data_IF_992137594338
#
_entry.id   IF_992137594338
#
_cell.length_a   1.000
_cell.length_b   1.000
_cell.length_c   1.000
_cell.angle_alpha   90.00
_cell.angle_beta   90.00
_cell.angle_gamma   90.00
#
_symmetry.space_group_name_H-M   'P 1'
#
loop_
_entity.id
_entity.type
_entity.pdbx_description
1 polymer ?
#
# COMPACT_ATOMS: atom_id res chain seq x y z
N UNK A 1 -34.39 28.18 -10.73
CA UNK A 1 -33.96 27.06 -11.44
C UNK A 1 -32.25 27.08 -11.23
N UNK A 2 -32.15 26.29 -9.92
CA UNK A 2 -30.99 26.01 -9.27
C UNK A 2 -29.59 25.62 -9.96
N UNK A 3 -29.07 26.13 -10.58
CA UNK A 3 -27.42 25.42 -10.82
C UNK A 3 -26.86 24.73 -9.89
N UNK A 4 -27.13 24.06 -10.03
CA UNK A 4 -25.90 22.88 -8.85
C UNK A 4 -24.73 22.81 -9.33
N UNK A 5 -23.75 23.84 -8.41
CA UNK A 5 -22.53 23.91 -8.95
C UNK A 5 -21.70 22.48 -8.90
N UNK A 6 -21.32 21.94 -10.08
CA UNK A 6 -20.22 20.96 -10.64
C UNK A 6 -18.99 21.29 -10.27
N UNK A 7 -18.53 22.46 -8.53
CA UNK A 7 -17.31 22.59 -8.42
C UNK A 7 -17.54 21.97 -7.14
N UNK A 8 -17.55 20.89 -6.41
CA UNK A 8 -17.08 20.09 -5.62
C UNK A 8 -15.59 19.94 -5.65
N UNK A 9 -14.73 20.54 -5.80
CA UNK A 9 -13.02 20.67 -5.78
C UNK A 9 -12.61 19.31 -5.06
N UNK A 10 -11.43 19.05 -6.17
CA UNK A 10 -10.69 17.79 -5.73
C UNK A 10 -9.94 18.02 -4.42
N UNK A 11 -11.41 17.63 -3.06
CA UNK A 11 -10.49 17.73 -2.11
C UNK A 11 -9.76 16.68 -2.12
N UNK A 12 -8.16 16.80 -1.84
CA UNK A 12 -7.08 15.55 -1.63
C UNK A 12 -7.53 14.90 -0.32
N UNK A 13 -8.13 13.84 -0.80
CA UNK A 13 -8.83 12.71 0.31
C UNK A 13 -7.29 12.35 1.11
N UNK A 14 -7.60 12.63 2.41
CA UNK A 14 -6.25 12.36 3.13
C UNK A 14 -7.00 12.03 4.94
N UNK A 15 -6.83 10.46 5.41
CA UNK A 15 -6.93 10.04 6.50
C UNK A 15 -5.52 10.21 7.54
N UNK A 16 -6.17 10.87 8.35
CA UNK A 16 -4.23 10.83 9.41
C UNK A 16 -4.49 9.51 10.14
N UNK A 17 -3.26 9.01 10.37
CA UNK A 17 -3.11 7.60 10.99
C UNK A 17 -3.68 7.65 12.65
N UNK A 18 -4.55 6.85 12.90
CA UNK A 18 -5.07 6.47 14.37
C UNK A 18 -4.95 5.02 14.40
N UNK A 19 -4.96 4.79 15.86
CA UNK A 19 -5.45 3.09 15.85
C UNK A 19 -6.73 2.44 15.33
N UNK A 20 -7.77 3.15 15.01
CA UNK A 20 -9.00 2.92 14.46
C UNK A 20 -8.72 2.87 12.80
N UNK A 21 -7.76 3.85 12.34
CA UNK A 21 -7.69 3.72 10.54
C UNK A 21 -6.75 2.97 10.47
N UNK A 22 -5.74 2.45 11.23
CA UNK A 22 -5.11 1.17 11.52
C UNK A 22 -5.80 -0.05 11.55
N UNK A 23 -6.67 -0.58 12.50
CA UNK A 23 -7.31 -1.00 12.03
C UNK A 23 -8.21 -1.70 11.14
N UNK A 24 -8.64 -0.40 10.50
CA UNK A 24 -9.78 -0.82 9.30
C UNK A 24 -8.50 -1.05 8.13
N UNK A 25 -7.17 -0.52 8.19
CA UNK A 25 -6.24 -0.91 6.81
C UNK A 25 -5.89 -2.10 6.90
N UNK A 26 -5.67 -2.40 8.25
CA UNK A 26 -5.58 -4.00 8.46
C UNK A 26 -6.13 -5.07 8.23
N UNK A 27 -7.96 -4.67 8.22
CA UNK A 27 -9.02 -5.46 8.24
C UNK A 27 -9.26 -5.70 6.55
N UNK A 28 -9.28 -4.65 5.57
CA UNK A 28 -9.28 -4.51 4.34
C UNK A 28 -8.00 -5.41 3.73
N UNK A 29 -6.72 -5.20 4.18
CA UNK A 29 -6.02 -5.78 3.65
C UNK A 29 -5.24 -6.97 3.51
N UNK A 30 -5.79 -7.38 4.67
CA UNK A 30 -6.17 -9.06 5.16
C UNK A 30 -7.13 -9.78 4.35
N UNK A 31 -8.28 -9.19 4.55
CA UNK A 31 -9.37 -9.59 3.53
C UNK A 31 -9.47 -10.00 2.14
N UNK A 32 -7.90 -9.14 1.34
CA UNK A 32 -7.97 -8.84 0.28
C UNK A 32 -6.50 -9.97 -0.14
N UNK A 33 -5.73 -10.36 0.69
CA UNK A 33 -4.40 -11.00 1.61
C UNK A 33 -4.66 -12.18 1.24
N UNK A 34 -5.83 -12.92 1.95
CA UNK A 34 -6.13 -14.10 2.37
C UNK A 34 -5.80 -14.98 0.74
N UNK A 35 -6.40 -14.68 -0.49
CA UNK A 35 -6.33 -15.14 -1.61
C UNK A 35 -4.84 -15.50 -2.17
N UNK A 36 -3.62 -15.33 -1.49
CA UNK A 36 -2.49 -15.08 -1.83
C UNK A 36 -1.61 -15.51 -0.29
N UNK A 37 -2.85 -16.65 0.76
CA UNK A 37 -2.55 -17.05 1.87
C UNK A 37 -0.92 -16.37 3.09
N UNK A 38 -1.70 -14.81 2.88
CA UNK A 38 -0.66 -14.24 3.44
C UNK A 38 -1.32 -13.10 3.98
N UNK A 39 -0.82 -12.42 4.70
CA UNK A 39 -1.95 -11.26 5.53
C UNK A 39 -0.44 -9.92 5.61
N UNK A 40 -1.11 -8.90 5.84
CA UNK A 40 -0.55 -7.33 5.62
C UNK A 40 0.73 -7.03 6.30
N UNK A 41 1.04 -7.75 7.41
CA UNK A 41 2.46 -7.41 8.35
C UNK A 41 3.20 -8.42 8.26
N UNK A 42 2.68 -9.54 7.35
CA UNK A 42 3.88 -10.86 6.83
C UNK A 42 5.01 -10.35 5.35
N UNK A 43 4.44 -9.66 4.79
CA UNK A 43 4.73 -9.13 3.28
C UNK A 43 5.53 -7.69 3.18
N UNK A 44 6.91 -7.62 3.12
CA UNK A 44 6.99 -6.41 2.87
C UNK A 44 7.44 -5.62 1.48
N UNK A 45 7.31 -4.43 1.32
CA UNK A 45 8.00 -4.13 -0.12
C UNK A 45 9.05 -3.39 0.05
N UNK A 46 9.80 -3.65 -0.17
CA UNK A 46 11.09 -3.39 -0.13
C UNK A 46 11.89 -2.82 -1.50
N UNK A 47 12.96 -1.90 -1.21
CA UNK A 47 12.87 -1.37 -2.42
C UNK A 47 14.93 -1.03 -2.04
N UNK A 48 16.00 -1.22 -3.31
CA UNK A 48 17.05 -1.41 -3.36
C UNK A 48 17.67 0.01 -4.01
N UNK A 49 18.59 0.79 -4.13
CA UNK A 49 19.48 1.52 -4.98
C UNK A 49 19.44 1.39 -5.91
N UNK A 50 20.21 -0.16 -6.83
CA UNK A 50 20.10 -0.59 -8.09
C UNK A 50 20.09 -2.06 -7.49
N UNK A 51 20.15 -2.26 -9.09
CA UNK A 51 20.20 -3.95 -9.20
C UNK A 51 21.73 -4.50 -9.39
N UNK A 52 22.48 -3.96 -9.67
CA UNK A 52 23.76 -4.83 -9.56
C UNK A 52 24.48 -4.28 -8.16
N UNK A 53 24.51 -3.83 -7.68
CA UNK A 53 24.74 -3.83 -6.32
C UNK A 53 24.08 -3.45 -5.71
N UNK A 54 22.84 -4.31 -4.89
CA UNK A 54 21.59 -4.56 -4.12
C UNK A 54 22.03 -3.31 -2.65
N UNK A 55 21.94 -2.24 -2.28
CA UNK A 55 21.74 -1.88 -0.81
C UNK A 55 20.02 -0.98 -0.74
N UNK A 56 19.52 -2.16 0.44
CA UNK A 56 18.42 -1.90 1.03
C UNK A 56 18.29 0.05 1.09
N UNK A 57 17.06 0.84 0.64
CA UNK A 57 16.82 1.94 0.72
C UNK A 57 15.56 2.14 1.34
N UNK A 58 14.54 1.32 1.44
CA UNK A 58 13.40 1.69 1.98
C UNK A 58 12.66 -0.17 1.97
N UNK A 59 12.37 -0.16 3.09
CA UNK A 59 11.16 -1.53 3.38
C UNK A 59 10.13 -1.23 4.36
N UNK A 60 9.11 -1.46 4.09
CA UNK A 60 7.94 -1.93 5.03
C UNK A 60 6.72 -2.74 4.89
N UNK A 61 6.26 -3.17 5.61
CA UNK A 61 4.87 -3.77 5.38
C UNK A 61 4.03 -3.54 4.99
N UNK A 62 2.92 -4.44 4.61
CA UNK A 62 2.21 -3.84 3.63
C UNK A 62 0.85 -3.04 4.49
N UNK A 63 0.75 -3.50 5.52
CA UNK A 63 0.21 -2.32 6.38
C UNK A 63 0.56 -0.95 6.31
N UNK A 64 1.71 -0.75 7.22
CA UNK A 64 2.05 0.38 7.15
C UNK A 64 2.04 1.26 5.91
N UNK A 65 2.23 0.54 4.94
CA UNK A 65 2.04 1.28 3.31
C UNK A 65 0.58 1.34 3.08
N UNK A 66 -0.51 0.90 3.37
CA UNK A 66 -1.56 1.14 3.63
C UNK A 66 -2.18 2.30 4.23
N UNK A 67 -1.63 2.60 4.89
CA UNK A 67 -1.50 3.93 6.14
C UNK A 67 -0.55 4.74 5.69
N UNK A 68 0.20 4.88 5.01
CA UNK A 68 0.72 5.80 4.13
C UNK A 68 0.21 6.43 3.09
N UNK A 69 -0.35 5.20 1.95
CA UNK A 69 -1.30 5.76 1.20
C UNK A 69 -2.65 6.59 1.57
N UNK A 70 -3.08 6.24 2.68
CA UNK A 70 -4.43 7.14 3.12
C UNK A 70 -3.99 8.79 3.84
N UNK A 71 -2.75 8.57 4.46
CA UNK A 71 -2.27 10.15 4.85
C UNK A 71 -1.89 10.55 3.78
N UNK A 72 -0.90 10.27 2.48
CA UNK A 72 -1.15 11.35 1.65
C UNK A 72 -2.02 11.32 0.33
N UNK A 73 -2.86 10.68 0.71
CA UNK A 73 -4.33 10.18 -0.41
C UNK A 73 -3.32 9.93 -1.67
N UNK A 74 -2.66 8.94 -2.00
CA UNK A 74 -1.96 8.61 -3.37
C UNK A 74 -1.32 7.79 -3.29
N UNK A 75 -1.22 6.64 -3.86
CA UNK A 75 -0.53 5.50 -4.02
C UNK A 75 0.57 5.60 -4.80
N UNK A 76 1.69 5.09 -3.75
CA UNK A 76 3.23 4.67 -4.18
C UNK A 76 3.54 3.72 -5.34
N UNK A 77 4.07 4.52 -6.47
CA UNK A 77 4.25 3.70 -7.17
C UNK A 77 5.75 3.93 -7.26
N UNK A 78 6.01 1.88 -7.63
CA UNK A 78 7.25 1.62 -7.36
C UNK A 78 8.21 1.54 -8.63
N UNK A 79 9.58 0.87 -9.23
CA UNK A 79 10.19 0.51 -10.17
C UNK A 79 10.53 -0.93 -10.00
N UNK A 80 9.51 -1.64 -10.34
CA UNK A 80 10.01 -3.32 -10.66
C UNK A 80 11.21 -4.03 -11.03
N UNK A 81 12.17 -3.11 -11.01
CA UNK A 81 13.34 -3.18 -11.42
C UNK A 81 14.46 -3.31 -10.41
N UNK A 82 13.96 -2.67 -9.32
CA UNK A 82 14.99 -2.49 -8.22
C UNK A 82 13.62 -2.79 -6.77
N UNK A 83 12.27 -2.46 -7.28
CA UNK A 83 11.62 -3.46 -6.05
C UNK A 83 11.03 -5.06 -5.94
N UNK A 84 11.23 -5.26 -4.61
CA UNK A 84 10.14 -6.44 -4.61
C UNK A 84 9.57 -6.82 -3.44
N UNK A 85 8.91 -7.38 -3.26
CA UNK A 85 7.95 -7.72 -2.01
C UNK A 85 8.88 -9.60 -1.48
N UNK A 86 9.14 -9.45 -0.37
CA UNK A 86 10.00 -10.31 0.67
C UNK A 86 8.77 -10.57 1.82
N UNK A 87 9.24 -11.60 2.36
CA UNK A 87 9.03 -12.37 3.76
C UNK A 87 9.68 -11.82 4.92
N UNK A 88 10.73 -10.81 4.63
CA UNK A 88 11.48 -10.28 5.85
C UNK A 88 11.65 -9.13 5.90
N UNK A 89 12.08 -8.09 6.61
CA UNK A 89 12.07 -6.84 6.44
C UNK A 89 13.34 -6.87 6.37
N UNK A 90 13.40 -5.14 5.65
CA UNK A 90 15.30 -5.10 5.15
C UNK A 90 15.80 -6.39 4.36
N UNK A 91 15.31 -7.00 3.76
CA UNK A 91 16.04 -8.24 2.90
C UNK A 91 15.73 -8.38 1.49
N UNK A 92 16.66 -7.60 0.74
CA UNK A 92 16.49 -8.19 -0.69
C UNK A 92 17.03 -9.62 -0.99
N UNK A 93 17.07 -10.62 -1.07
CA UNK A 93 17.04 -12.01 -1.11
C UNK A 93 16.35 -13.04 -1.65
N UNK A 94 16.51 -13.42 -3.10
CA UNK A 94 15.59 -13.92 -3.62
C UNK A 94 15.11 -15.52 -3.04
N UNK A 95 16.19 -15.74 -1.86
CA UNK A 95 15.45 -16.89 -0.80
C UNK A 95 14.35 -16.94 0.11
N UNK A 96 14.17 -15.35 0.23
CA UNK A 96 12.74 -15.14 1.04
C UNK A 96 11.81 -13.67 0.38
N UNK A 97 12.06 -13.98 -1.19
CA UNK A 97 11.29 -13.29 -1.82
C UNK A 97 9.66 -14.11 -2.13
N UNK A 98 8.77 -13.21 -2.17
CA UNK A 98 7.05 -13.38 -2.13
C UNK A 98 7.08 -13.17 -3.60
N UNK A 99 6.80 -14.46 -4.24
CA UNK A 99 5.83 -14.42 -5.60
C UNK A 99 4.94 -13.73 -5.66
N UNK A 100 4.01 -13.75 -5.18
CA UNK A 100 2.32 -13.09 -4.83
C UNK A 100 1.90 -12.91 -3.19
N UNK A 101 1.97 -11.60 -3.37
CA UNK A 101 1.04 -11.15 -4.27
C UNK A 101 2.72 -10.10 -4.89
N UNK A 102 2.57 -9.80 -5.96
CA UNK A 102 3.73 -9.06 -6.83
C UNK A 102 3.37 -7.44 -6.24
N UNK A 103 4.88 -6.74 -6.81
CA UNK A 103 4.93 -5.56 -6.35
C UNK A 103 3.62 -4.96 -7.17
N UNK A 104 3.24 -5.02 -8.43
CA UNK A 104 1.69 -4.61 -9.56
C UNK A 104 0.72 -4.39 -8.70
N UNK A 105 0.44 -5.98 -8.02
CA UNK A 105 -0.64 -6.27 -7.25
C UNK A 105 -0.70 -5.55 -5.86
N UNK A 106 -0.04 -5.60 -5.03
CA UNK A 106 0.41 -4.35 -3.71
C UNK A 106 0.28 -3.16 -4.26
N UNK A 107 0.37 -2.39 -5.11
CA UNK A 107 -0.12 -1.00 -5.85
C UNK A 107 -1.52 -0.99 -6.23
N UNK A 108 -1.88 -2.23 -6.34
CA UNK A 108 -3.34 -2.41 -6.92
C UNK A 108 -4.25 -2.51 -6.03
N UNK A 109 -3.90 -3.30 -4.82
CA UNK A 109 -4.59 -3.49 -3.53
C UNK A 109 -4.56 -2.00 -2.56
N UNK A 110 -3.26 -1.02 -2.87
CA UNK A 110 -3.29 0.04 -2.23
C UNK A 110 -4.17 1.42 -3.30
N UNK A 111 -4.34 1.03 -4.22
CA UNK A 111 -5.28 1.96 -5.04
C UNK A 111 -6.58 1.37 -4.45
N UNK A 112 -7.05 -0.11 -4.21
CA UNK A 112 -8.36 -0.50 -4.17
C UNK A 112 -8.65 0.24 -2.54
N UNK A 113 -7.61 0.24 -1.92
CA UNK A 113 -7.98 0.57 0.00
C UNK A 113 -8.12 2.15 -0.14
N UNK A 114 -7.61 2.97 -1.10
CA UNK A 114 -7.83 4.46 -1.14
C UNK A 114 -8.94 4.66 -1.63
N UNK A 115 -9.44 3.73 -2.39
CA UNK A 115 -10.84 4.16 -3.29
C UNK A 115 -11.69 3.48 -2.59
N UNK A 116 -11.57 2.78 -1.56
CA UNK A 116 -12.72 1.81 0.16
C UNK A 116 -12.79 3.31 0.80
N UNK A 117 -11.77 3.79 1.28
CA UNK A 117 -11.51 4.85 2.49
C UNK A 117 -12.32 5.86 1.26
N UNK A 118 -11.95 6.25 0.62
CA UNK A 118 -12.82 7.53 -0.26
C UNK A 118 -14.15 7.19 -0.18
N UNK A 119 -14.63 6.28 -0.56
CA UNK A 119 -16.41 6.19 -0.28
C UNK A 119 -16.62 5.90 1.03
N UNK A 120 -16.04 5.03 1.82
CA UNK A 120 -16.77 4.90 3.26
C UNK A 120 -16.29 5.41 4.26
N UNK A 121 -14.72 5.35 4.41
CA UNK A 121 -14.35 6.08 5.73
C UNK A 121 -13.78 7.27 5.76
N UNK A 122 -15.19 8.32 4.78
CA UNK A 122 -15.02 9.59 5.12
C UNK A 122 -16.23 10.05 5.77
N UNK A 123 -16.32 9.92 7.48
CA UNK A 123 -16.93 10.41 8.24
C UNK A 123 -16.46 11.50 9.24
#
# INVERSE_FOLDING_TARGET
>A
MNTIDKNAADVDFTLKPSPEIDTRVREFLNAKLEAHGTDSQQVYITTVSNAAEPVVTFSQDLNALGNDTLEWGNVQIHDTAVTGCFSKHWVYDEAVRVSSPSVREVEALMQELLAHAKEHWNS
#
